data_IF_206260852978
#
_entry.id   IF_206260852978
#
_cell.length_a   1.000
_cell.length_b   1.000
_cell.length_c   1.000
_cell.angle_alpha   90.00
_cell.angle_beta   90.00
_cell.angle_gamma   90.00
#
_symmetry.space_group_name_H-M   'P 1'
#
loop_
_entity.id
_entity.type
_entity.pdbx_description
1 polymer ?
#
# COMPACT_ATOMS: atom_id res chain seq x y z
N UNK A 1 18.85 35.23 14.03
CA UNK A 1 20.19 34.69 15.42
C UNK A 1 20.98 32.89 15.31
N UNK A 2 21.76 32.68 14.58
CA UNK A 2 22.15 31.33 14.42
C UNK A 2 23.11 30.59 15.74
N UNK A 3 22.29 29.78 16.40
CA UNK A 3 23.06 29.42 17.42
C UNK A 3 24.48 28.67 17.01
N UNK A 4 25.51 28.89 18.10
CA UNK A 4 26.76 28.17 17.88
C UNK A 4 26.65 26.62 17.58
N UNK A 5 27.41 26.13 16.48
CA UNK A 5 26.86 24.24 16.61
C UNK A 5 27.82 24.02 17.25
N UNK A 6 27.67 23.04 18.43
CA UNK A 6 28.09 22.37 19.23
C UNK A 6 29.10 20.97 19.33
N UNK A 7 29.19 20.74 17.46
CA UNK A 7 30.24 20.31 16.94
C UNK A 7 31.92 20.98 16.76
N UNK A 8 31.65 22.15 16.82
CA UNK A 8 32.99 23.16 16.97
C UNK A 8 33.70 23.14 18.63
N UNK A 9 32.44 23.59 19.56
CA UNK A 9 32.88 23.27 20.94
C UNK A 9 33.69 21.86 21.13
N UNK A 10 33.15 21.03 20.40
CA UNK A 10 33.85 19.38 21.02
C UNK A 10 35.24 19.48 20.00
N UNK A 11 35.52 20.04 18.59
CA UNK A 11 36.43 19.86 18.12
C UNK A 11 37.43 20.42 18.58
N UNK A 12 37.21 21.86 19.28
CA UNK A 12 38.38 22.23 19.97
C UNK A 12 38.60 21.84 21.45
N UNK A 13 37.66 20.73 21.82
CA UNK A 13 37.99 20.18 22.89
C UNK A 13 38.82 18.77 23.14
N UNK A 14 38.89 18.25 21.54
CA UNK A 14 39.31 17.04 20.99
C UNK A 14 41.02 17.90 21.20
N UNK A 15 41.29 18.72 20.65
CA UNK A 15 43.08 19.18 20.39
C UNK A 15 43.64 19.60 21.50
N UNK A 16 43.14 19.70 22.60
CA UNK A 16 43.71 19.71 24.09
C UNK A 16 43.78 18.62 24.53
N UNK A 17 44.31 17.58 24.25
CA UNK A 17 44.74 16.04 24.63
C UNK A 17 45.78 16.46 25.83
N UNK A 18 45.37 16.66 26.89
CA UNK A 18 46.03 17.02 28.25
C UNK A 18 46.87 15.82 28.30
N UNK A 19 46.64 14.69 27.66
CA UNK A 19 47.42 13.08 28.09
C UNK A 19 48.79 12.85 27.30
N UNK A 20 48.62 13.73 26.75
CA UNK A 20 50.12 13.65 25.35
C UNK A 20 51.30 14.70 26.18
N UNK A 21 50.52 15.46 27.34
CA UNK A 21 51.82 16.49 28.19
C UNK A 21 52.07 15.68 29.62
N UNK A 22 50.82 14.70 30.24
CA UNK A 22 51.20 13.62 31.09
C UNK A 22 52.13 12.81 30.89
N UNK A 23 52.05 12.26 29.75
CA UNK A 23 53.23 11.14 29.57
C UNK A 23 54.34 11.48 29.29
N UNK A 24 54.67 12.45 28.48
CA UNK A 24 55.57 13.59 27.97
C UNK A 24 56.52 13.81 29.60
N UNK A 25 55.79 14.09 30.91
CA UNK A 25 56.22 14.24 32.15
C UNK A 25 56.16 13.10 33.12
N UNK A 26 55.60 12.25 32.54
CA UNK A 26 56.26 10.98 33.16
C UNK A 26 57.44 10.08 32.90
N UNK A 27 57.63 10.07 31.61
CA UNK A 27 58.85 10.20 30.94
C UNK A 27 59.86 10.65 31.64
N UNK A 28 60.08 12.02 31.61
CA UNK A 28 60.99 12.86 31.89
C UNK A 28 61.14 12.94 33.67
N UNK A 29 59.93 12.45 34.01
CA UNK A 29 60.40 12.01 35.68
C UNK A 29 61.35 10.70 35.83
N UNK A 30 60.86 9.85 34.98
CA UNK A 30 61.56 8.32 35.19
C UNK A 30 62.71 8.58 34.91
N UNK A 31 63.32 9.21 33.68
CA UNK A 31 64.69 9.66 33.40
C UNK A 31 65.68 10.49 34.95
N UNK A 32 64.77 11.68 35.37
CA UNK A 32 65.43 12.10 36.27
C UNK A 32 65.56 11.49 37.24
N UNK A 33 64.79 10.55 38.09
CA UNK A 33 64.72 9.61 39.03
C UNK A 33 66.05 8.77 39.17
N UNK A 34 66.05 8.22 38.04
CA UNK A 34 67.30 7.65 37.96
C UNK A 34 68.90 7.32 37.77
N UNK A 35 69.21 8.54 37.97
CA UNK A 35 70.25 9.13 38.10
C UNK A 35 70.86 9.68 39.42
N UNK A 36 69.94 9.65 40.50
CA UNK A 36 70.37 10.22 41.96
C UNK A 36 70.30 9.06 42.84
N UNK A 37 69.67 7.66 42.48
CA UNK A 37 70.05 6.63 43.33
C UNK A 37 71.39 5.82 42.53
N UNK A 38 72.21 5.86 41.89
CA UNK A 38 73.43 5.14 41.93
C UNK A 38 74.72 5.67 42.19
N UNK A 39 74.57 6.43 42.89
CA UNK A 39 75.97 7.34 43.31
C UNK A 39 76.71 6.27 44.70
N UNK A 40 76.29 5.31 45.11
CA UNK A 40 76.82 4.56 46.28
C UNK A 40 77.26 3.09 45.38
N UNK A 41 78.59 2.85 45.74
CA UNK A 41 79.85 2.26 44.91
C UNK A 41 79.27 0.56 45.45
N UNK A 42 79.22 -0.04 44.12
CA UNK A 42 79.38 -1.75 44.09
C UNK A 42 78.56 -2.41 43.26
N UNK A 43 78.77 -2.42 41.99
CA UNK A 43 78.20 -3.28 41.17
C UNK A 43 78.29 -2.23 39.89
N UNK A 44 79.33 -2.51 38.94
CA UNK A 44 79.53 -2.02 37.61
C UNK A 44 78.91 -3.03 36.63
N UNK A 45 78.23 -4.29 36.69
CA UNK A 45 77.43 -5.19 36.02
C UNK A 45 76.04 -5.24 35.98
N UNK A 46 75.46 -5.01 37.10
CA UNK A 46 74.22 -4.49 37.67
C UNK A 46 73.78 -3.42 36.85
N UNK A 47 74.54 -2.64 36.74
CA UNK A 47 73.65 -0.73 36.24
C UNK A 47 73.90 -1.28 34.61
N UNK A 48 74.47 -2.17 34.02
CA UNK A 48 74.64 -2.28 32.38
C UNK A 48 73.21 -3.37 32.03
N UNK A 49 73.25 -4.00 32.82
CA UNK A 49 71.84 -4.97 32.73
C UNK A 49 70.64 -4.20 32.55
N UNK A 50 70.31 -3.21 33.43
CA UNK A 50 69.28 -2.43 34.23
C UNK A 50 69.17 -1.63 32.61
N UNK A 51 70.43 -0.98 32.46
CA UNK A 51 70.28 -0.38 31.54
C UNK A 51 70.20 -0.25 30.55
N UNK A 52 69.89 -2.01 29.59
CA UNK A 52 69.63 -2.52 28.35
C UNK A 52 67.89 -2.58 28.92
N UNK A 53 67.92 -3.26 29.64
CA UNK A 53 66.25 -3.50 30.14
C UNK A 53 65.78 -2.29 29.60
N UNK A 54 65.69 -1.10 29.97
CA UNK A 54 65.11 0.03 29.99
C UNK A 54 65.10 0.74 28.88
N UNK A 55 66.27 0.49 28.12
CA UNK A 55 66.23 0.62 26.65
C UNK A 55 65.51 0.06 25.58
N UNK A 56 65.17 -1.32 25.90
CA UNK A 56 63.79 -2.12 25.11
C UNK A 56 62.78 -1.74 25.65
N UNK A 57 62.48 -0.99 26.98
CA UNK A 57 61.18 -0.98 27.24
C UNK A 57 61.10 0.58 26.79
N UNK A 58 62.04 1.23 26.42
CA UNK A 58 61.92 2.68 25.83
C UNK A 58 61.52 2.17 24.29
N UNK A 59 62.10 1.51 23.24
CA UNK A 59 61.98 1.16 21.50
C UNK A 59 60.70 0.67 21.96
N UNK A 60 60.34 -0.11 22.86
CA UNK A 60 58.79 -1.03 23.00
C UNK A 60 57.67 0.11 22.93
N UNK A 61 57.97 1.09 23.92
CA UNK A 61 57.10 2.35 23.66
C UNK A 61 57.12 2.72 22.96
N UNK A 62 57.89 3.62 21.99
CA UNK A 62 58.02 4.15 20.51
C UNK A 62 57.02 3.15 19.83
N UNK A 63 57.39 2.17 19.80
CA UNK A 63 57.00 1.17 19.12
C UNK A 63 55.33 1.44 18.94
N UNK A 64 54.92 1.12 20.27
CA UNK A 64 53.32 1.21 19.99
C UNK A 64 52.92 2.77 20.09
N UNK A 65 53.77 3.43 20.73
CA UNK A 65 53.57 4.91 20.49
C UNK A 65 53.13 5.25 18.55
N UNK A 66 53.82 4.81 17.67
CA UNK A 66 54.02 4.92 16.49
C UNK A 66 52.82 4.11 15.81
N UNK A 67 52.24 2.76 16.24
CA UNK A 67 51.96 1.81 16.08
C UNK A 67 49.79 2.86 16.45
N UNK A 68 50.07 3.41 17.25
CA UNK A 68 48.76 4.00 17.86
C UNK A 68 48.35 5.37 16.73
N UNK A 69 49.61 6.00 16.62
CA UNK A 69 49.92 7.59 15.86
C UNK A 69 49.18 6.86 14.23
N UNK A 70 49.80 5.66 13.81
CA UNK A 70 48.76 5.39 12.58
C UNK A 70 47.64 4.65 12.50
N UNK A 71 47.24 4.44 13.89
CA UNK A 71 45.58 4.07 13.94
C UNK A 71 44.69 5.38 13.89
N UNK A 72 45.30 6.32 14.55
CA UNK A 72 44.54 7.66 14.37
C UNK A 72 43.99 8.30 13.44
N UNK A 73 45.46 8.32 12.51
CA UNK A 73 45.28 8.51 11.04
C UNK A 73 44.46 7.92 10.39
N UNK A 74 44.63 6.11 10.12
CA UNK A 74 43.64 5.77 9.71
C UNK A 74 42.10 5.56 10.09
N UNK A 75 41.92 5.68 11.09
CA UNK A 75 40.31 6.36 12.15
C UNK A 75 40.05 8.16 11.62
N UNK A 76 40.89 9.37 11.62
CA UNK A 76 40.14 9.87 10.95
C UNK A 76 40.39 10.06 9.51
N UNK A 77 40.95 9.83 8.61
CA UNK A 77 40.52 9.34 7.24
C UNK A 77 39.47 8.46 6.92
N UNK A 78 39.26 7.64 7.91
CA UNK A 78 37.60 6.95 7.68
C UNK A 78 36.53 7.85 8.03
N UNK A 79 36.86 8.34 8.97
CA UNK A 79 35.96 9.45 9.75
C UNK A 79 35.20 10.74 8.49
N UNK A 80 36.38 11.04 7.99
CA UNK A 80 36.50 12.26 6.73
C UNK A 80 35.67 11.93 5.55
N UNK A 81 36.34 10.53 5.05
CA UNK A 81 35.47 10.11 4.04
C UNK A 81 33.84 10.04 4.45
N UNK A 82 33.32 9.29 5.99
CA UNK A 82 31.86 9.49 6.40
C UNK A 82 31.05 10.61 6.02
N UNK A 83 32.25 11.88 6.67
CA UNK A 83 31.69 12.89 6.54
C UNK A 83 31.54 13.58 4.90
N UNK A 84 32.06 13.05 4.41
CA UNK A 84 32.08 13.46 2.32
C UNK A 84 30.65 12.84 2.11
N UNK A 85 30.61 11.91 2.69
CA UNK A 85 29.48 10.79 1.72
C UNK A 85 28.21 11.66 2.12
N UNK A 86 28.08 11.61 3.94
CA UNK A 86 27.06 12.50 3.83
C UNK A 86 26.65 13.90 3.35
N UNK A 87 27.52 14.53 3.34
CA UNK A 87 27.33 16.26 3.13
C UNK A 87 27.27 15.82 1.28
N UNK A 88 27.37 14.85 0.64
CA UNK A 88 27.02 14.16 -0.65
C UNK A 88 25.66 13.94 -0.50
N UNK A 89 25.38 13.09 0.37
CA UNK A 89 23.79 12.73 0.25
C UNK A 89 22.92 14.01 1.05
N UNK A 90 23.02 15.17 1.96
CA UNK A 90 22.56 16.19 2.05
C UNK A 90 21.91 17.14 1.03
N UNK A 91 23.17 16.91 0.21
CA UNK A 91 23.11 17.75 -1.08
C UNK A 91 22.17 17.36 -2.23
N UNK A 92 22.27 15.78 -2.27
CA UNK A 92 21.05 15.21 -3.24
C UNK A 92 19.22 15.44 -2.64
N UNK A 93 19.49 15.54 -1.59
CA UNK A 93 18.05 15.40 -0.43
C UNK A 93 17.78 16.88 -0.73
N UNK A 94 18.61 17.79 -0.90
CA UNK A 94 18.31 19.21 -1.01
C UNK A 94 17.68 19.49 -1.88
N UNK A 95 18.23 19.46 -3.38
CA UNK A 95 17.50 19.34 -4.34
C UNK A 95 16.46 18.32 -4.74
N UNK A 96 16.23 17.38 -4.35
CA UNK A 96 14.74 16.60 -4.28
C UNK A 96 13.81 17.48 -3.44
N UNK A 97 14.34 18.02 -2.25
CA UNK A 97 13.30 19.06 -1.79
C UNK A 97 12.66 20.17 -2.52
N UNK A 98 13.65 20.49 -2.97
CA UNK A 98 13.73 21.70 -4.05
C UNK A 98 12.57 21.42 -5.28
N UNK A 99 12.96 20.66 -5.39
CA UNK A 99 11.92 19.78 -6.84
C UNK A 99 10.62 20.21 -6.31
N UNK A 100 10.29 19.12 -5.24
CA UNK A 100 9.36 18.55 -4.67
C UNK A 100 8.57 19.97 -4.09
N UNK A 101 9.23 21.40 -3.85
CA UNK A 101 8.55 22.14 -3.35
C UNK A 101 7.80 22.59 -4.94
N UNK A 102 8.57 22.92 -6.14
CA UNK A 102 8.23 23.62 -7.22
C UNK A 102 7.03 22.90 -7.54
N UNK A 103 7.21 21.33 -7.68
CA UNK A 103 5.88 20.53 -8.74
C UNK A 103 4.80 20.98 -7.52
N UNK A 104 4.73 20.92 -6.18
CA UNK A 104 4.00 21.01 -5.34
C UNK A 104 3.01 22.73 -5.72
N UNK A 105 3.84 23.71 -6.00
CA UNK A 105 3.35 25.11 -6.61
C UNK A 105 2.51 24.58 -7.79
N UNK A 106 3.14 23.84 -9.03
CA UNK A 106 2.22 23.81 -9.91
C UNK A 106 1.25 23.46 -10.01
N UNK A 107 1.04 21.94 -8.71
CA UNK A 107 -0.11 21.34 -8.47
C UNK A 107 -0.88 22.37 -8.13
N UNK A 108 -1.05 23.46 -7.17
CA UNK A 108 -1.86 24.10 -6.29
C UNK A 108 -2.24 25.75 -7.33
N UNK A 109 -1.41 25.65 -8.50
CA UNK A 109 -1.89 26.72 -9.47
C UNK A 109 -3.12 26.17 -10.04
N UNK A 110 -2.62 24.71 -10.66
CA UNK A 110 -3.73 23.75 -11.46
C UNK A 110 -4.91 23.76 -10.38
N UNK A 111 -4.62 23.00 -9.63
CA UNK A 111 -6.13 23.31 -8.53
C UNK A 111 -7.05 25.04 -8.76
N UNK A 112 -6.46 25.80 -8.24
CA UNK A 112 -6.86 26.94 -8.44
C UNK A 112 -7.46 27.30 -9.81
N UNK A 113 -7.16 26.88 -10.68
CA UNK A 113 -7.73 27.19 -12.13
C UNK A 113 -8.77 26.38 -12.00
N UNK A 114 -8.98 25.07 -12.03
CA UNK A 114 -10.21 24.04 -12.26
C UNK A 114 -11.13 24.78 -11.01
N UNK A 115 -10.74 24.98 -9.73
CA UNK A 115 -11.87 25.75 -9.16
C UNK A 115 -12.56 26.80 -9.48
N UNK A 116 -11.68 27.56 -10.20
CA UNK A 116 -12.36 28.64 -11.07
C UNK A 116 -13.45 28.26 -12.20
N UNK A 117 -12.62 26.84 -13.03
CA UNK A 117 -13.56 26.42 -13.73
C UNK A 117 -15.03 26.06 -13.21
N UNK A 118 -15.25 25.00 -12.15
CA UNK A 118 -16.16 24.72 -11.81
C UNK A 118 -17.47 26.01 -11.13
N UNK A 119 -16.86 26.86 -10.58
CA UNK A 119 -17.32 28.18 -9.81
C UNK A 119 -18.01 28.68 -11.26
N UNK A 120 -17.61 28.73 -12.62
CA UNK A 120 -18.16 29.00 -13.79
C UNK A 120 -19.34 27.90 -13.71
N UNK A 121 -19.14 26.53 -13.84
CA UNK A 121 -20.01 25.51 -14.20
C UNK A 121 -21.34 26.22 -13.16
N UNK A 122 -21.20 26.22 -11.99
CA UNK A 122 -21.78 25.95 -10.93
C UNK A 122 -23.43 27.55 -11.05
N UNK A 123 -22.56 29.01 -11.41
CA UNK A 123 -22.90 29.68 -11.92
C UNK A 123 -23.91 29.71 -13.42
N UNK A 124 -23.54 28.79 -13.98
CA UNK A 124 -24.41 28.36 -15.37
C UNK A 124 -25.20 27.39 -15.34
N UNK A 125 -25.38 26.33 -14.09
CA UNK A 125 -26.44 25.52 -13.73
C UNK A 125 -27.24 26.32 -12.96
N UNK A 126 -27.24 26.93 -12.18
CA UNK A 126 -28.00 27.97 -11.16
C UNK A 126 -28.82 28.66 -12.04
N UNK A 127 -28.33 29.34 -13.39
CA UNK A 127 -28.99 30.19 -14.60
C UNK A 127 -30.16 29.10 -14.97
N UNK A 128 -29.96 27.78 -15.60
CA UNK A 128 -30.68 27.15 -16.22
C UNK A 128 -31.29 26.45 -15.34
N UNK A 129 -31.11 26.43 -14.38
CA UNK A 129 -32.07 26.26 -13.46
C UNK A 129 -33.85 27.10 -13.67
N UNK A 130 -33.24 28.44 -13.01
CA UNK A 130 -34.01 29.62 -12.91
C UNK A 130 -35.09 29.76 -14.20
N UNK A 131 -34.50 29.61 -15.52
CA UNK A 131 -34.82 29.08 -16.47
C UNK A 131 -36.00 27.86 -16.52
N UNK A 132 -35.56 26.83 -16.07
CA UNK A 132 -36.57 25.68 -16.13
C UNK A 132 -37.83 25.93 -15.33
N UNK A 133 -37.51 26.85 -14.06
CA UNK A 133 -38.35 27.41 -13.14
C UNK A 133 -39.67 28.10 -14.11
N UNK A 134 -39.05 29.40 -14.83
CA UNK A 134 -39.64 30.18 -15.03
C UNK A 134 -40.40 29.02 -16.45
N UNK A 135 -39.71 28.29 -17.24
CA UNK A 135 -40.69 27.50 -18.11
C UNK A 135 -41.55 26.86 -17.29
N UNK A 136 -41.55 25.89 -16.49
CA UNK A 136 -42.29 25.09 -15.67
C UNK A 136 -43.57 26.44 -14.65
N UNK A 137 -43.40 27.69 -14.57
CA UNK A 137 -44.66 28.18 -14.00
C UNK A 137 -45.32 28.45 -15.01
N UNK A 138 -44.48 29.23 -16.10
CA UNK A 138 -45.60 29.25 -17.37
C UNK A 138 -46.17 28.00 -17.86
N UNK A 139 -46.01 26.51 -18.07
CA UNK A 139 -46.68 25.74 -18.43
C UNK A 139 -47.83 25.51 -17.21
N UNK A 140 -47.77 25.56 -15.98
CA UNK A 140 -48.91 25.52 -14.93
C UNK A 140 -49.99 26.67 -14.94
N UNK A 141 -49.47 27.75 -14.98
CA UNK A 141 -50.39 29.29 -15.56
C UNK A 141 -51.45 28.64 -17.01
N UNK A 142 -50.13 28.33 -17.87
CA UNK A 142 -51.18 28.30 -19.57
C UNK A 142 -51.87 26.60 -19.14
N UNK A 143 -51.50 25.90 -18.13
CA UNK A 143 -52.61 24.45 -18.01
C UNK A 143 -54.13 24.53 -16.91
N UNK A 144 -53.33 25.44 -15.92
CA UNK A 144 -54.83 26.63 -15.12
C UNK A 144 -55.72 27.12 -16.25
N UNK A 145 -55.26 27.87 -17.03
CA UNK A 145 -55.90 28.78 -17.81
C UNK A 145 -56.91 27.82 -18.59
N UNK A 146 -55.84 26.61 -19.19
CA UNK A 146 -56.53 25.64 -19.97
C UNK A 146 -57.68 24.82 -19.21
N UNK A 147 -58.00 24.61 -17.83
CA UNK A 147 -58.55 23.83 -16.94
C UNK A 147 -59.85 25.06 -16.68
N UNK A 148 -59.86 26.67 -16.60
CA UNK A 148 -60.41 27.49 -16.40
C UNK A 148 -61.65 27.89 -17.68
N UNK A 149 -61.05 27.54 -18.82
CA UNK A 149 -61.65 27.73 -20.00
C UNK A 149 -62.42 26.60 -20.51
N UNK A 150 -62.09 25.24 -20.07
CA UNK A 150 -62.82 23.92 -19.91
C UNK A 150 -63.62 23.96 -18.71
N UNK A 151 -63.86 24.85 -18.02
CA UNK A 151 -65.01 24.50 -16.94
C UNK A 151 -65.34 25.32 -17.33
N UNK A 152 -65.40 26.79 -17.48
CA UNK A 152 -66.39 27.68 -17.91
C UNK A 152 -66.93 27.24 -19.81
N UNK A 153 -66.68 26.67 -20.66
CA UNK A 153 -67.12 26.11 -21.64
C UNK A 153 -67.82 24.73 -21.11
N UNK A 154 -67.64 24.21 -20.32
CA UNK A 154 -68.37 23.33 -19.59
C UNK A 154 -70.15 24.14 -18.81
N UNK A 155 -69.58 24.69 -17.93
CA UNK A 155 -70.98 25.79 -17.53
C UNK A 155 -72.20 26.47 -18.55
N UNK A 156 -70.92 26.95 -19.47
CA UNK A 156 -71.59 27.92 -20.69
C UNK A 156 -71.95 26.45 -21.67
N UNK A 157 -71.60 25.90 -21.62
CA UNK A 157 -72.18 24.12 -22.32
C UNK A 157 -73.43 23.75 -21.73
N UNK A 158 -73.92 23.66 -20.19
CA UNK A 158 -74.43 23.78 -19.34
C UNK A 158 -75.99 24.80 -19.54
N UNK A 159 -75.56 25.74 -19.36
CA UNK A 159 -76.56 27.14 -19.77
C UNK A 159 -76.86 27.65 -20.73
N UNK A 160 -76.49 27.01 -21.93
CA UNK A 160 -76.74 27.37 -23.44
C UNK A 160 -77.21 26.19 -24.28
N UNK A 161 -77.51 25.34 -23.77
CA UNK A 161 -78.09 23.94 -24.26
C UNK A 161 -79.39 23.75 -23.71
N UNK A 162 -80.06 24.77 -23.88
CA UNK A 162 -81.83 24.77 -23.58
C UNK A 162 -82.18 25.59 -24.13
N UNK A 163 -81.67 26.57 -25.18
CA UNK A 163 -82.21 26.97 -26.09
C UNK A 163 -81.73 27.14 -27.62
N UNK A 164 -80.65 27.42 -28.00
CA UNK A 164 -80.55 27.64 -29.39
C UNK A 164 -78.49 27.56 -29.47
N UNK A 165 -78.11 26.32 -30.54
CA UNK A 165 -78.04 26.87 -31.76
C UNK A 165 -78.01 25.05 -32.49
N UNK A 166 -78.48 24.86 -33.19
CA UNK A 166 -78.27 23.79 -35.11
C UNK A 166 -77.57 25.01 -35.64
N UNK A 167 -76.35 24.36 -36.42
CA UNK A 167 -76.13 24.88 -37.52
C UNK A 167 -74.89 25.74 -37.32
N UNK A 168 -73.18 24.85 -37.74
CA UNK A 168 -71.92 25.67 -37.72
C UNK A 168 -71.26 25.23 -36.61
N UNK A 169 -71.35 24.03 -35.86
CA UNK A 169 -69.98 23.74 -34.92
C UNK A 169 -69.64 22.78 -35.26
N UNK A 170 -69.61 22.04 -36.40
CA UNK A 170 -69.31 20.30 -36.64
C UNK A 170 -68.01 20.30 -37.18
N UNK A 171 -67.58 21.00 -37.96
CA UNK A 171 -66.16 21.04 -38.80
C UNK A 171 -64.94 21.70 -37.58
N UNK A 172 -65.39 22.62 -36.76
CA UNK A 172 -64.75 23.20 -35.83
C UNK A 172 -64.32 22.65 -34.60
N UNK A 173 -65.34 21.35 -34.21
CA UNK A 173 -65.14 20.14 -33.49
C UNK A 173 -64.18 19.25 -34.09
N UNK A 174 -64.66 18.49 -35.20
CA UNK A 174 -63.60 17.74 -36.30
C UNK A 174 -62.17 17.72 -36.03
N UNK A 175 -61.98 19.15 -36.22
CA UNK A 175 -60.54 19.74 -35.92
C UNK A 175 -59.62 20.00 -35.06
N UNK A 176 -60.76 20.55 -33.53
CA UNK A 176 -59.77 20.46 -32.23
C UNK A 176 -59.80 19.05 -32.08
N UNK A 177 -60.50 18.22 -32.49
CA UNK A 177 -60.17 16.54 -31.46
C UNK A 177 -59.42 15.51 -32.14
N UNK A 178 -58.97 16.11 -34.15
CA UNK A 178 -57.67 15.84 -34.63
C UNK A 178 -56.57 16.79 -33.89
N UNK A 179 -56.43 17.86 -33.62
CA UNK A 179 -55.13 18.27 -33.13
C UNK A 179 -55.19 17.98 -32.01
N UNK A 180 -56.00 17.55 -30.84
CA UNK A 180 -55.99 17.22 -29.30
C UNK A 180 -55.72 15.56 -29.55
N UNK A 181 -55.90 14.62 -30.43
CA UNK A 181 -55.00 13.79 -30.63
C UNK A 181 -53.85 13.62 -31.75
N UNK A 182 -53.89 14.41 -32.30
CA UNK A 182 -52.06 14.50 -32.58
C UNK A 182 -51.15 14.91 -31.77
N UNK A 183 -51.62 15.76 -30.59
CA UNK A 183 -50.70 16.20 -29.49
C UNK A 183 -51.01 15.41 -28.24
N UNK A 184 -51.98 14.27 -28.45
CA UNK A 184 -51.65 12.99 -27.41
C UNK A 184 -50.87 12.20 -27.84
N UNK A 185 -50.77 11.66 -29.28
CA UNK A 185 -50.09 10.97 -29.69
C UNK A 185 -48.61 11.17 -29.44
N UNK A 186 -47.98 12.80 -29.79
CA UNK A 186 -46.82 13.04 -29.58
C UNK A 186 -46.30 12.74 -28.48
N UNK A 187 -47.27 12.74 -27.32
CA UNK A 187 -46.79 12.86 -26.08
C UNK A 187 -46.83 11.44 -25.88
N UNK A 188 -47.35 10.43 -26.18
CA UNK A 188 -46.87 9.23 -25.40
C UNK A 188 -45.77 8.85 -26.51
N UNK A 189 -45.64 9.40 -27.33
CA UNK A 189 -44.16 9.10 -28.46
C UNK A 189 -43.18 8.89 -27.83
N UNK A 190 -43.17 10.96 -26.91
CA UNK A 190 -42.22 11.17 -26.02
C UNK A 190 -41.75 10.24 -24.94
N UNK A 191 -42.93 9.99 -24.10
CA UNK A 191 -42.88 9.11 -23.18
C UNK A 191 -42.22 7.57 -23.17
N UNK A 192 -43.00 7.15 -24.26
CA UNK A 192 -42.19 6.24 -24.98
C UNK A 192 -40.71 5.96 -25.17
N UNK A 193 -40.03 7.36 -25.45
CA UNK A 193 -38.49 7.59 -25.91
C UNK A 193 -37.80 7.75 -24.61
N UNK A 194 -38.36 8.14 -23.48
CA UNK A 194 -37.77 8.68 -22.34
C UNK A 194 -37.80 7.33 -21.29
N UNK A 195 -38.68 6.12 -21.63
CA UNK A 195 -38.97 5.08 -21.20
C UNK A 195 -37.70 4.30 -21.72
N UNK A 196 -37.44 4.27 -22.83
CA UNK A 196 -36.51 3.59 -23.59
C UNK A 196 -34.97 4.19 -23.32
N UNK A 197 -35.00 5.47 -22.98
CA UNK A 197 -33.63 5.90 -22.71
C UNK A 197 -33.00 5.84 -20.68
N UNK A 198 -34.61 5.22 -20.02
CA UNK A 198 -34.15 5.16 -19.22
C UNK A 198 -33.74 3.94 -18.70
N UNK A 199 -34.17 2.67 -19.74
CA UNK A 199 -34.31 1.29 -20.15
C UNK A 199 -32.38 1.28 -20.37
N UNK A 200 -32.19 2.23 -21.17
CA UNK A 200 -30.68 2.29 -21.75
C UNK A 200 -29.75 2.54 -20.80
N UNK A 201 -29.74 3.65 -20.02
CA UNK A 201 -29.24 3.96 -18.65
C UNK A 201 -29.15 2.81 -17.78
N UNK A 202 -29.94 2.17 -17.35
CA UNK A 202 -30.36 1.30 -17.04
C UNK A 202 -29.15 -0.13 -16.97
N UNK A 203 -29.14 -0.21 -18.31
CA UNK A 203 -28.55 -1.78 -18.95
C UNK A 203 -27.20 -0.77 -18.41
N UNK A 204 -26.42 0.36 -19.48
CA UNK A 204 -25.42 0.83 -19.20
C UNK A 204 -24.59 0.82 -17.76
N UNK A 205 -25.57 1.26 -16.56
CA UNK A 205 -25.23 1.15 -15.17
C UNK A 205 -24.65 -0.49 -15.03
N UNK A 206 -25.48 -0.51 -15.10
CA UNK A 206 -25.81 -2.52 -14.82
C UNK A 206 -24.10 -3.28 -15.64
N UNK A 207 -23.78 -2.21 -16.64
CA UNK A 207 -22.73 -3.04 -17.55
C UNK A 207 -21.26 -2.23 -17.22
N UNK A 208 -21.89 -1.09 -16.78
CA UNK A 208 -20.35 -0.22 -15.99
C UNK A 208 -19.84 -1.32 -14.35
N UNK A 209 -20.93 -2.18 -14.11
CA UNK A 209 -20.14 -2.91 -12.53
C UNK A 209 -20.13 -3.93 -12.71
N UNK A 210 -19.57 -4.82 -13.84
CA UNK A 210 -18.96 -5.67 -14.03
C UNK A 210 -17.69 -6.22 -13.26
N UNK A 211 -17.76 -7.13 -12.48
CA UNK A 211 -16.86 -7.77 -11.45
C UNK A 211 -16.22 -8.35 -12.20
N UNK A 212 -15.35 -8.33 -13.25
CA UNK A 212 -14.13 -9.95 -13.90
C UNK A 212 -13.31 -10.56 -12.81
N UNK A 213 -13.99 -11.37 -12.62
CA UNK A 213 -12.94 -12.44 -11.52
C UNK A 213 -12.06 -13.16 -12.60
N UNK A 214 -10.67 -12.57 -12.63
CA UNK A 214 -9.44 -13.19 -13.16
C UNK A 214 -8.72 -14.71 -12.58
N UNK A 215 -9.40 -16.00 -12.86
CA UNK A 215 -8.83 -16.95 -12.77
C UNK A 215 -7.91 -17.25 -12.97
N UNK A 216 -6.35 -17.27 -11.93
CA UNK A 216 -5.43 -17.82 -13.03
C UNK A 216 -4.93 -19.25 -11.98
N UNK A 217 -5.38 -20.07 -13.42
CA UNK A 217 -4.56 -21.48 -12.77
C UNK A 217 -3.27 -21.50 -12.20
N UNK A 218 -2.69 -21.98 -10.73
CA UNK A 218 -1.54 -21.62 -10.49
C UNK A 218 -0.82 -22.67 -9.06
N UNK A 219 0.91 -22.22 -9.31
CA UNK A 219 1.12 -23.56 -8.41
C UNK A 219 2.06 -22.96 -7.60
N UNK A 220 2.96 -23.18 -6.73
CA UNK A 220 3.82 -22.68 -5.67
C UNK A 220 5.31 -23.11 -6.47
N UNK A 221 5.99 -22.22 -7.12
CA UNK A 221 7.21 -21.89 -7.86
C UNK A 221 8.34 -22.00 -6.76
N UNK A 222 9.73 -22.16 -7.28
CA UNK A 222 10.54 -23.01 -6.07
C UNK A 222 10.88 -22.11 -5.02
N UNK A 223 11.61 -22.34 -3.76
CA UNK A 223 11.74 -21.17 -2.81
C UNK A 223 12.81 -20.35 -3.70
N UNK A 224 12.70 -19.01 -2.69
CA UNK A 224 13.92 -17.81 -2.92
C UNK A 224 14.51 -17.82 -1.26
N UNK A 225 14.63 -19.15 -1.19
CA UNK A 225 15.94 -19.48 0.48
C UNK A 225 17.42 -18.67 0.21
N UNK A 226 17.29 -17.86 0.90
CA UNK A 226 18.69 -17.20 1.46
C UNK A 226 19.95 -17.99 1.65
N UNK A 227 19.41 -19.14 1.86
CA UNK A 227 20.42 -20.10 2.02
C UNK A 227 20.29 -21.23 0.63
N UNK A 228 21.90 -21.51 -0.21
CA UNK A 228 21.26 -21.84 -1.46
C UNK A 228 21.58 -23.75 -1.31
N UNK A 229 20.37 -24.15 -1.76
CA UNK A 229 20.67 -25.44 -1.37
C UNK A 229 20.53 -25.66 -2.64
N UNK A 230 21.40 -26.57 -2.98
CA UNK A 230 22.10 -26.87 -4.56
C UNK A 230 21.65 -27.99 -5.14
N UNK A 231 20.07 -29.24 -4.77
CA UNK A 231 19.25 -29.92 -5.09
C UNK A 231 17.49 -29.40 -5.38
N UNK A 232 16.77 -29.37 -6.07
CA UNK A 232 15.19 -28.86 -6.54
C UNK A 232 14.62 -30.22 -5.22
N UNK A 233 15.00 -31.48 -4.96
CA UNK A 233 14.22 -32.13 -4.52
C UNK A 233 14.66 -32.75 -2.77
N UNK A 234 15.43 -32.39 -2.30
CA UNK A 234 15.84 -32.57 -0.95
C UNK A 234 16.91 -31.42 -0.08
N UNK A 235 15.99 -30.33 0.34
CA UNK A 235 16.91 -29.46 1.05
C UNK A 235 16.97 -29.89 2.62
N UNK A 236 17.97 -30.44 3.00
CA UNK A 236 18.62 -31.31 3.83
C UNK A 236 20.17 -30.42 4.51
N UNK A 237 19.22 -29.24 5.47
CA UNK A 237 20.45 -28.80 6.13
C UNK A 237 19.99 -27.95 7.31
N UNK A 238 19.55 -28.81 8.46
CA UNK A 238 19.70 -28.33 9.91
C UNK A 238 18.84 -27.31 10.51
N UNK A 239 17.78 -27.21 9.27
CA UNK A 239 16.71 -26.05 9.71
C UNK A 239 15.50 -26.38 9.68
N UNK A 240 14.22 -26.64 9.92
CA UNK A 240 13.20 -27.14 9.76
C UNK A 240 12.84 -27.49 8.18
N UNK A 241 12.26 -28.66 7.98
CA UNK A 241 12.00 -28.97 6.61
C UNK A 241 10.57 -28.69 6.16
N UNK A 242 10.59 -27.75 5.08
CA UNK A 242 9.33 -27.34 4.73
C UNK A 242 9.33 -28.06 3.40
N UNK A 243 8.35 -28.81 2.74
CA UNK A 243 8.62 -29.43 1.57
C UNK A 243 7.31 -29.44 1.08
N UNK A 244 7.43 -29.11 -0.87
CA UNK A 244 6.43 -29.00 -1.25
C UNK A 244 5.79 -30.24 -1.94
N UNK A 245 4.62 -30.99 -1.60
CA UNK A 245 4.48 -31.89 -1.16
C UNK A 245 3.84 -31.93 -2.93
N UNK A 246 3.30 -31.94 -3.46
CA UNK A 246 2.39 -31.17 -4.71
C UNK A 246 2.17 -29.48 -5.03
N UNK A 247 1.96 -29.27 -6.25
CA UNK A 247 1.72 -27.91 -7.19
C UNK A 247 0.78 -26.81 -6.13
N UNK A 248 -0.12 -27.20 -5.30
CA UNK A 248 -0.75 -26.65 -4.67
C UNK A 248 -0.68 -26.89 -2.87
N UNK A 249 0.18 -27.92 -2.47
CA UNK A 249 0.30 -28.51 -1.14
C UNK A 249 1.64 -28.15 -0.18
N UNK A 250 1.80 -27.19 0.35
CA UNK A 250 3.29 -26.82 1.42
C UNK A 250 3.22 -27.63 2.87
N UNK A 251 4.09 -29.14 2.55
CA UNK A 251 4.04 -30.15 3.96
C UNK A 251 5.05 -29.47 4.89
N UNK A 252 4.71 -29.51 6.32
CA UNK A 252 6.22 -29.92 6.87
C UNK A 252 6.73 -31.19 7.48
N UNK A 253 8.11 -31.93 7.20
CA UNK A 253 8.25 -32.74 7.14
C UNK A 253 9.17 -32.92 8.71
N UNK A 254 9.46 -31.41 9.31
CA UNK A 254 9.90 -32.23 11.12
C UNK A 254 9.92 -30.62 11.35
N UNK A 255 9.60 -29.99 12.34
CA UNK A 255 10.21 -28.98 13.29
C UNK A 255 10.47 -29.90 15.00
N UNK A 256 11.22 -29.90 14.76
CA UNK A 256 12.37 -31.11 16.01
C UNK A 256 12.23 -29.98 17.12
N UNK A 257 11.17 -30.09 18.39
CA UNK A 257 11.38 -29.29 19.53
C UNK A 257 12.78 -29.49 19.92
N UNK A 258 12.93 -28.38 20.82
CA UNK A 258 14.54 -28.55 21.42
C UNK A 258 16.16 -28.74 20.38
N UNK A 259 16.05 -28.42 19.61
CA UNK A 259 17.51 -28.51 18.08
C UNK A 259 17.02 -27.15 18.09
N UNK A 260 18.48 -26.43 18.48
CA UNK A 260 18.48 -24.96 18.31
C UNK A 260 19.15 -24.93 16.72
N UNK A 261 18.42 -25.42 15.97
CA UNK A 261 18.31 -25.17 14.46
C UNK A 261 17.40 -23.80 14.34
N UNK A 262 18.46 -22.61 13.89
CA UNK A 262 17.60 -21.32 13.70
C UNK A 262 15.96 -21.34 12.80
N UNK A 263 14.86 -21.44 13.79
CA UNK A 263 13.56 -21.53 12.49
C UNK A 263 13.75 -20.32 11.67
N UNK A 264 13.84 -20.59 10.72
CA UNK A 264 14.09 -20.03 9.33
C UNK A 264 12.45 -19.63 8.78
N UNK A 265 12.09 -18.68 8.09
CA UNK A 265 10.74 -18.45 7.61
C UNK A 265 11.45 -18.87 6.10
N UNK A 266 10.18 -19.57 5.58
CA UNK A 266 10.70 -20.10 4.24
C UNK A 266 9.42 -19.08 3.28
N UNK A 267 10.00 -18.70 2.46
CA UNK A 267 9.01 -17.87 1.44
C UNK A 267 8.78 -18.74 0.32
N UNK A 268 7.37 -19.05 0.02
CA UNK A 268 7.06 -19.45 -1.30
C UNK A 268 6.43 -18.35 -2.29
N UNK A 269 6.64 -18.59 -3.49
CA UNK A 269 6.18 -17.55 -4.74
C UNK A 269 5.16 -17.90 -5.45
N UNK A 270 4.20 -17.64 -5.58
CA UNK A 270 2.77 -18.48 -6.85
C UNK A 270 3.84 -18.40 -8.14
N UNK A 271 4.01 -19.38 -9.17
CA UNK A 271 4.19 -19.40 -10.47
C UNK A 271 4.19 -18.65 -11.15
N UNK A 272 3.03 -17.68 -11.71
CA UNK A 272 1.70 -17.14 -12.09
C UNK A 272 1.89 -15.83 -11.11
N UNK A 273 2.46 -14.68 -11.70
CA UNK A 273 2.23 -13.51 -10.98
C UNK A 273 0.89 -12.95 -11.54
N UNK A 274 0.40 -12.42 -10.95
CA UNK A 274 -0.98 -11.09 -11.03
C UNK A 274 -0.85 -10.40 -11.69
N UNK A 275 -0.94 -10.28 -13.27
CA UNK A 275 -0.45 -9.42 -14.17
C UNK A 275 -2.48 -8.12 -13.93
N UNK A 276 -1.48 -6.85 -14.06
CA UNK A 276 -3.18 -6.20 -14.08
C UNK A 276 -3.20 -6.50 -15.88
N UNK A 277 -4.87 -6.38 -16.26
CA UNK A 277 -5.29 -6.61 -17.23
C UNK A 277 -4.94 -5.26 -18.22
N UNK A 278 -4.95 -4.82 -19.14
CA UNK A 278 -4.80 -3.35 -20.24
C UNK A 278 -6.36 -3.42 -20.82
N UNK A 279 -6.60 -2.03 -20.74
CA UNK A 279 -7.94 -1.61 -20.80
C UNK A 279 -9.12 -1.84 -20.55
N UNK A 280 -9.86 -1.62 -19.37
CA UNK A 280 -10.66 -2.60 -18.24
C UNK A 280 -11.58 -1.40 -18.16
N UNK A 281 -12.92 -0.96 -18.52
CA UNK A 281 -14.00 -0.89 -18.12
C UNK A 281 -15.01 -1.17 -16.68
N UNK A 282 -14.17 -2.38 -16.24
CA UNK A 282 -14.64 -3.58 -15.51
C UNK A 282 -13.72 -3.01 -14.27
N UNK A 283 -14.31 -4.09 -13.13
CA UNK A 283 -13.28 -4.46 -11.55
C UNK A 283 -12.27 -5.79 -11.93
N UNK A 284 -11.42 -5.68 -11.77
CA UNK A 284 -10.94 -6.65 -11.75
C UNK A 284 -10.34 -7.16 -10.66
N UNK A 285 -10.31 -8.90 -10.01
CA UNK A 285 -10.41 -9.16 -9.34
C UNK A 285 -9.30 -10.71 -9.42
N UNK A 286 -8.17 -10.81 -8.48
CA UNK A 286 -7.20 -11.91 -8.22
C UNK A 286 -7.94 -12.27 -6.92
N UNK A 287 -7.73 -13.61 -6.71
CA UNK A 287 -7.93 -14.13 -5.37
C UNK A 287 -7.53 -15.31 -5.17
N UNK A 288 -6.71 -15.71 -3.98
CA UNK A 288 -6.28 -17.28 -3.05
C UNK A 288 -6.67 -17.59 -2.37
N UNK A 289 -7.20 -18.22 -1.87
CA UNK A 289 -6.99 -18.92 -0.42
C UNK A 289 -5.87 -19.76 0.07
N UNK A 290 -5.35 -19.91 1.67
CA UNK A 290 -4.51 -21.32 2.22
C UNK A 290 -5.23 -21.44 3.45
N UNK A 291 -5.29 -22.63 3.46
CA UNK A 291 -6.10 -23.47 4.52
C UNK A 291 -4.82 -23.70 5.25
N UNK A 292 -4.30 -23.33 6.65
CA UNK A 292 -3.55 -23.50 7.83
C UNK A 292 -3.64 -25.17 8.44
N UNK A 293 -2.79 -25.77 8.09
CA UNK A 293 -2.46 -27.34 8.92
C UNK A 293 -1.37 -27.12 9.81
N UNK A 294 -1.75 -26.95 11.15
CA UNK A 294 -0.26 -26.91 11.88
C UNK A 294 -0.83 -27.43 13.61
N UNK A 295 0.37 -28.42 14.11
CA UNK A 295 0.07 -29.13 15.27
C UNK A 295 0.00 -27.79 16.22
N UNK A 296 -0.84 -28.31 17.35
CA UNK A 296 -1.02 -26.59 18.37
C UNK A 296 0.37 -26.07 19.36
N UNK A 297 1.27 -27.21 19.38
CA UNK A 297 2.31 -27.11 20.89
C UNK A 297 3.30 -26.42 20.28
N UNK A 298 3.59 -26.01 18.86
CA UNK A 298 5.03 -25.37 18.59
C UNK A 298 5.00 -23.97 18.61
N UNK A 299 5.83 -23.61 19.70
CA UNK A 299 6.49 -22.14 19.58
C UNK A 299 7.32 -21.49 18.73
N UNK A 300 6.96 -20.03 18.46
CA UNK A 300 7.72 -19.31 16.95
C UNK A 300 7.00 -19.94 16.05
N UNK A 301 5.85 -20.51 15.56
CA UNK A 301 5.27 -20.20 14.84
C UNK A 301 4.84 -18.81 13.57
N UNK A 302 5.48 -18.87 12.55
CA UNK A 302 4.86 -17.78 11.82
C UNK A 302 4.07 -18.48 10.51
N UNK A 303 3.28 -17.42 9.79
CA UNK A 303 2.34 -17.71 8.73
C UNK A 303 1.86 -16.06 8.47
N UNK A 304 2.34 -16.30 6.98
CA UNK A 304 1.88 -14.69 5.96
C UNK A 304 1.47 -15.06 4.66
N UNK A 305 0.35 -14.27 4.83
CA UNK A 305 -0.33 -14.27 2.82
C UNK A 305 -0.14 -12.90 2.65
N UNK A 306 0.16 -12.73 1.16
CA UNK A 306 0.22 -11.84 0.59
C UNK A 306 0.70 -11.67 -0.85
N UNK A 307 1.31 -10.32 -1.27
CA UNK A 307 1.52 -10.00 -2.47
C UNK A 307 2.83 -9.18 -2.57
N UNK A 308 3.84 -9.46 -2.90
CA UNK A 308 4.96 -8.71 -3.66
C UNK A 308 4.87 -7.64 -4.52
N UNK A 309 5.35 -6.59 -4.84
CA UNK A 309 5.17 -5.72 -5.67
C UNK A 309 6.34 -6.24 -6.46
N UNK A 310 6.24 -6.78 -7.51
CA UNK A 310 7.73 -7.20 -8.43
C UNK A 310 8.61 -5.93 -8.67
N UNK A 311 8.02 -4.71 -8.88
CA UNK A 311 9.32 -3.78 -9.17
C UNK A 311 9.90 -2.85 -8.44
N UNK A 312 9.21 -2.78 -7.18
CA UNK A 312 9.46 -2.17 -6.18
C UNK A 312 10.00 -3.16 -4.41
N UNK A 313 9.47 -4.39 -5.01
CA UNK A 313 10.01 -5.67 -4.09
C UNK A 313 9.24 -5.18 -2.45
N UNK A 314 8.31 -4.08 -2.66
CA UNK A 314 7.65 -4.10 -1.70
C UNK A 314 6.42 -5.16 -1.52
N UNK A 315 6.34 -5.57 0.26
CA UNK A 315 5.44 -6.72 0.92
C UNK A 315 4.28 -6.08 1.17
N UNK A 316 3.01 -6.53 0.40
CA UNK A 316 1.97 -6.21 1.58
C UNK A 316 1.05 -7.85 1.71
N UNK A 317 1.62 -7.93 2.88
CA UNK A 317 1.41 -9.17 3.84
C UNK A 317 0.03 -8.91 4.65
N UNK A 318 -0.55 -10.41 5.34
CA UNK A 318 -1.07 -10.04 6.17
C UNK A 318 -0.41 -11.10 7.13
N UNK A 319 0.49 -10.84 8.59
CA UNK A 319 0.68 -12.04 9.39
C UNK A 319 0.18 -11.96 10.67
N UNK A 320 0.52 -13.18 11.01
CA UNK A 320 -0.31 -13.66 12.40
C UNK A 320 0.51 -14.12 13.40
N UNK A 321 0.83 -14.03 14.43
CA UNK A 321 1.49 -14.58 15.50
C UNK A 321 1.08 -15.81 15.72
N UNK A 322 0.91 -16.98 15.70
CA UNK A 322 -0.08 -17.90 16.75
C UNK A 322 0.53 -17.97 18.24
N UNK A 323 -0.09 -16.82 18.77
CA UNK A 323 0.39 -16.58 20.04
C UNK A 323 -0.47 -18.24 21.13
N UNK A 324 0.12 -18.05 22.15
CA UNK A 324 -0.86 -18.69 23.76
C UNK A 324 -2.04 -17.52 23.92
N UNK A 325 -3.00 -17.57 23.92
CA UNK A 325 -3.99 -17.20 24.75
C UNK A 325 -3.99 -15.42 25.42
N UNK A 326 -2.74 -14.63 25.45
CA UNK A 326 -3.21 -13.49 26.51
C UNK A 326 -2.40 -12.65 25.73
N UNK A 327 -2.72 -11.89 24.43
CA UNK A 327 -2.56 -10.73 23.52
C UNK A 327 -3.25 -10.34 22.95
N UNK A 328 -3.95 -9.32 23.36
CA UNK A 328 -5.61 -8.86 22.45
C UNK A 328 -5.31 -8.23 21.62
N UNK A 329 -4.34 -7.87 20.51
CA UNK A 329 -4.72 -7.03 18.97
C UNK A 329 -3.81 -7.59 17.87
N UNK A 330 -3.39 -9.04 17.89
CA UNK A 330 -3.05 -9.95 16.41
C UNK A 330 -4.33 -10.40 16.30
N UNK A 331 -4.73 -11.10 15.24
CA UNK A 331 -5.57 -12.42 15.13
C UNK A 331 -5.03 -13.93 15.08
N UNK A 332 -4.86 -14.73 15.78
CA UNK A 332 -4.37 -15.69 16.20
C UNK A 332 -4.63 -16.92 14.77
N UNK A 333 -4.06 -17.60 14.26
CA UNK A 333 -4.18 -18.55 13.12
C UNK A 333 -4.38 -20.15 14.18
N UNK A 334 -5.77 -20.59 14.28
CA UNK A 334 -6.10 -21.92 14.78
C UNK A 334 -6.20 -22.87 13.58
N UNK A 335 -5.69 -24.33 13.83
CA UNK A 335 -5.66 -25.09 12.94
C UNK A 335 -6.92 -25.22 11.91
N UNK A 336 -6.88 -25.57 10.55
CA UNK A 336 -7.99 -25.17 10.12
C UNK A 336 -8.61 -24.16 9.38
N UNK A 337 -8.10 -23.28 9.85
CA UNK A 337 -8.74 -21.03 9.54
C UNK A 337 -7.83 -21.67 8.18
N UNK A 338 -8.65 -20.75 7.37
CA UNK A 338 -8.72 -20.37 6.02
C UNK A 338 -8.64 -18.87 5.76
N UNK A 339 -7.17 -18.55 5.46
CA UNK A 339 -7.34 -17.13 5.06
C UNK A 339 -6.85 -17.05 3.55
N UNK A 340 -7.67 -15.71 2.66
CA UNK A 340 -7.34 -15.23 1.73
C UNK A 340 -6.99 -14.02 1.22
N UNK A 341 -6.42 -13.83 -0.09
CA UNK A 341 -5.58 -12.83 0.15
C UNK A 341 -6.26 -12.23 -1.82
N UNK A 342 -6.55 -10.96 -1.54
CA UNK A 342 -6.84 -10.48 -3.18
C UNK A 342 -6.74 -8.98 -3.22
N UNK A 343 -6.55 -9.48 -4.86
CA UNK A 343 -6.07 -7.87 -5.59
C UNK A 343 -6.90 -7.33 -6.10
N UNK A 344 -7.71 -6.03 -6.07
CA UNK A 344 -8.99 -5.17 -6.74
C UNK A 344 -8.08 -4.23 -7.92
N UNK A 345 -8.05 -4.43 -9.34
CA UNK A 345 -7.74 -3.02 -9.79
C UNK A 345 -9.02 -2.79 -10.21
N UNK A 346 -9.82 -1.22 -9.51
CA UNK A 346 -11.06 -0.16 -10.04
C UNK A 346 -10.52 0.10 -11.82
N UNK A 347 -11.80 0.38 -12.69
CA UNK A 347 -12.02 0.79 -13.90
C UNK A 347 -11.13 1.98 -14.23
N UNK A 348 -11.21 2.18 -14.68
CA UNK A 348 -9.59 3.39 -15.12
C UNK A 348 -10.79 4.58 -14.96
N UNK A 349 -12.06 4.87 -15.25
CA UNK A 349 -12.44 5.91 -15.42
C UNK A 349 -13.15 6.32 -14.22
N UNK A 350 -12.52 5.58 -12.66
CA UNK A 350 -13.38 6.00 -11.34
C UNK A 350 -11.89 6.16 -10.82
N UNK A 351 -12.21 7.39 -9.77
CA UNK A 351 -11.03 7.42 -8.95
C UNK A 351 -10.96 6.51 -7.90
N UNK A 352 -10.55 5.56 -8.01
CA UNK A 352 -10.39 4.70 -7.02
C UNK A 352 -8.87 3.74 -7.48
N UNK A 353 -8.33 3.95 -6.00
CA UNK A 353 -6.58 3.01 -6.46
C UNK A 353 -6.57 1.81 -6.13
N UNK A 354 -6.21 0.75 -7.08
CA UNK A 354 -6.13 -0.28 -6.65
C UNK A 354 -5.87 -0.81 -4.99
N UNK A 355 -6.33 -1.76 -4.97
CA UNK A 355 -6.15 -2.18 -3.10
C UNK A 355 -6.11 -3.58 -3.17
N UNK A 356 -5.51 -4.47 -2.23
CA UNK A 356 -5.22 -5.48 -1.37
C UNK A 356 -6.41 -5.30 -0.11
N UNK A 357 -6.83 -6.84 -0.33
CA UNK A 357 -7.71 -7.13 0.98
C UNK A 357 -7.30 -8.13 1.51
N UNK A 358 -7.90 -8.56 2.51
CA UNK A 358 -7.88 -10.31 3.20
C UNK A 358 -8.93 -10.67 3.77
N UNK A 359 -9.03 -12.11 4.14
CA UNK A 359 -10.06 -12.54 4.20
C UNK A 359 -9.79 -13.98 5.40
N UNK A 360 -10.62 -13.79 6.26
CA UNK A 360 -10.35 -15.47 7.35
C UNK A 360 -11.49 -15.95 7.45
N UNK A 361 -11.65 -17.20 6.86
CA UNK A 361 -12.69 -18.30 7.48
C UNK A 361 -13.81 -17.75 6.31
N UNK A 362 -13.60 -17.08 5.39
CA UNK A 362 -15.06 -16.56 4.39
C UNK A 362 -15.14 -15.33 4.53
N UNK A 363 -14.68 -14.33 5.49
CA UNK A 363 -15.10 -13.23 6.49
C UNK A 363 -14.16 -12.19 6.03
N UNK A 364 -14.51 -11.16 5.36
CA UNK A 364 -13.73 -10.37 4.94
C UNK A 364 -13.08 -9.25 6.46
N UNK A 365 -11.42 -9.50 6.70
CA UNK A 365 -10.85 -9.07 7.58
C UNK A 365 -10.57 -6.80 7.60
N UNK A 366 -9.78 -6.45 6.26
CA UNK A 366 -9.51 -5.69 5.89
C UNK A 366 -8.95 -5.07 4.39
N UNK A 367 -8.97 -3.99 4.29
CA UNK A 367 -8.31 -3.23 3.17
C UNK A 367 -7.18 -2.63 2.80
N UNK A 368 -5.68 -2.55 1.96
CA UNK A 368 -5.00 -1.71 2.31
C UNK A 368 -4.81 -0.99 0.77
N UNK A 369 -5.31 0.31 0.26
CA UNK A 369 -5.05 0.79 -0.72
C UNK A 369 -3.67 1.35 -0.93
N UNK A 370 -3.81 0.92 -2.26
CA UNK A 370 -1.95 0.70 -3.14
C UNK A 370 -1.62 2.01 -3.98
N UNK A 371 -1.85 3.20 -2.95
CA UNK A 371 -1.19 4.35 -3.29
C UNK A 371 0.19 4.69 -3.43
N UNK A 372 0.82 4.23 -3.06
CA UNK A 372 2.22 4.55 -3.42
C UNK A 372 2.75 3.36 -4.25
N UNK A 373 2.39 2.12 -4.18
CA UNK A 373 3.09 0.86 -4.49
C UNK A 373 2.04 0.35 -5.63
N UNK A 374 1.21 0.90 -6.97
CA UNK A 374 0.65 0.76 -7.80
C UNK A 374 1.71 0.20 -8.72
N UNK A 375 1.18 -1.17 -8.89
CA UNK A 375 2.16 -2.00 -9.87
C UNK A 375 1.43 -2.31 -11.00
N UNK A 376 1.24 -3.37 -12.20
CA UNK A 376 0.98 -3.96 -13.02
C UNK A 376 0.97 -5.22 -13.11
N UNK A 377 2.16 -5.54 -11.65
CA UNK A 377 2.38 -6.77 -11.30
C UNK A 377 2.46 -7.03 -9.89
N UNK A 378 1.89 -7.92 -9.56
CA UNK A 378 2.14 -8.79 -8.05
C UNK A 378 2.42 -10.06 -8.09
N UNK A 379 3.44 -10.47 -6.81
CA UNK A 379 3.70 -11.94 -7.11
C UNK A 379 3.04 -12.01 -5.62
N UNK A 380 1.92 -13.73 -6.10
CA UNK A 380 1.44 -13.81 -4.87
C UNK A 380 2.30 -14.81 -3.94
N UNK A 381 2.42 -14.68 -2.78
CA UNK A 381 3.02 -14.85 -1.92
C UNK A 381 2.80 -15.74 -0.02
N UNK A 382 3.63 -16.97 0.40
CA UNK A 382 2.84 -17.46 1.40
C UNK A 382 4.42 -17.36 2.83
N UNK A 383 4.50 -16.87 3.32
CA UNK A 383 5.44 -17.10 4.28
C UNK A 383 5.20 -18.18 5.67
N UNK A 384 6.18 -19.43 5.35
CA UNK A 384 5.49 -20.30 6.76
C UNK A 384 6.61 -20.69 7.40
N UNK A 385 6.47 -20.46 8.72
CA UNK A 385 7.58 -21.16 10.24
C UNK A 385 6.94 -22.13 10.78
N UNK A 386 7.25 -23.41 10.68
CA UNK A 386 6.74 -24.56 11.03
C UNK A 386 5.14 -24.80 11.08
N UNK A 387 5.15 -24.51 10.16
CA UNK A 387 3.56 -25.19 9.34
C UNK A 387 3.74 -25.78 8.26
N UNK A 388 2.24 -26.62 7.95
CA UNK A 388 1.60 -26.80 6.86
C UNK A 388 0.67 -25.81 5.98
N UNK A 389 0.41 -25.96 5.00
CA UNK A 389 -0.50 -25.29 4.34
C UNK A 389 -1.24 -25.86 2.73
N UNK A 390 -2.64 -25.71 2.43
CA UNK A 390 -2.84 -25.96 1.38
C UNK A 390 -3.43 -24.99 1.21
N UNK A 391 -3.06 -24.29 -0.47
CA UNK A 391 -3.86 -23.54 -1.34
C UNK A 391 -4.39 -23.92 -2.02
N UNK A 392 -5.68 -23.06 -2.47
CA UNK A 392 -6.41 -23.13 -3.63
C UNK A 392 -6.62 -21.80 -4.57
N UNK A 393 -5.91 -22.21 -5.40
CA UNK A 393 -5.37 -20.46 -6.42
C UNK A 393 -7.47 -20.59 -7.44
N UNK A 394 -7.91 -21.27 -7.25
CA UNK A 394 -9.19 -21.11 -7.92
C UNK A 394 -9.27 -22.08 -9.13
N UNK A 395 -8.39 -23.05 -9.43
CA UNK A 395 -8.09 -23.96 -10.23
C UNK A 395 -9.32 -24.81 -10.47
N UNK A 396 -10.15 -25.09 -9.44
CA UNK A 396 -11.78 -25.96 -9.32
C UNK A 396 -12.49 -25.72 -8.55
N UNK A 397 -12.77 -24.34 -8.72
CA UNK A 397 -14.12 -23.90 -8.18
C UNK A 397 -15.71 -24.63 -7.58
N UNK A 398 -15.55 -26.23 -8.56
CA UNK A 398 -16.75 -26.86 -8.76
C UNK A 398 -16.52 -27.76 -7.33
N UNK A 399 -15.36 -27.89 -7.46
CA UNK A 399 -15.12 -28.77 -5.92
C UNK A 399 -14.19 -28.86 -5.16
N UNK A 400 -13.39 -27.46 -5.07
CA UNK A 400 -13.07 -26.65 -3.85
C UNK A 400 -13.11 -25.47 -4.25
N UNK A 401 -14.90 -25.14 -3.77
CA UNK A 401 -14.97 -23.52 -3.20
C UNK A 401 -14.10 -22.58 -2.91
N UNK A 402 -14.03 -21.57 -3.09
CA UNK A 402 -13.10 -20.59 -2.19
C UNK A 402 -14.50 -20.41 -1.03
N UNK A 403 -13.83 -20.21 0.20
CA UNK A 403 -15.00 -19.78 1.70
C UNK A 403 -15.47 -18.73 1.63
N UNK A 404 -14.57 -17.62 1.19
CA UNK A 404 -15.37 -16.44 0.55
C UNK A 404 -15.93 -15.65 -0.48
N UNK A 405 -17.09 -15.62 -0.33
CA UNK A 405 -18.18 -15.40 -1.52
C UNK A 405 -17.62 -14.15 -2.37
N UNK A 406 -16.64 -14.16 -3.26
CA UNK A 406 -15.81 -13.69 -3.64
C UNK A 406 -17.10 -12.62 -4.83
N UNK A 407 -18.51 -12.95 -4.92
CA UNK A 407 -19.58 -12.60 -6.01
C UNK A 407 -19.91 -11.17 -5.50
N UNK A 408 -20.09 -11.12 -3.68
CA UNK A 408 -20.19 -10.45 -2.74
C UNK A 408 -19.54 -9.41 -2.66
N UNK A 409 -17.86 -9.57 -3.28
CA UNK A 409 -16.71 -8.38 -2.58
C UNK A 409 -17.60 -7.17 -3.24
N UNK A 410 -18.01 -6.75 -4.07
CA UNK A 410 -18.57 -5.49 -4.41
C UNK A 410 -19.75 -5.34 -4.66
N UNK A 411 -20.57 -6.03 -3.88
CA UNK A 411 -21.91 -5.35 -3.68
C UNK A 411 -22.04 -4.39 -2.76
N UNK A 412 -21.30 -3.23 -2.88
CA UNK A 412 -21.24 -2.06 -1.63
C UNK A 412 -22.16 -1.01 -2.38
N UNK A 413 -23.36 -1.54 -2.48
CA UNK A 413 -24.21 -0.77 -2.65
C UNK A 413 -23.89 1.09 -2.46
N UNK A 414 -23.60 1.70 -3.64
CA UNK A 414 -24.45 3.29 -3.93
C UNK A 414 -25.97 3.39 -3.39
N UNK A 415 -25.84 3.45 -2.03
CA UNK A 415 -27.02 4.07 -1.80
C UNK A 415 -26.46 5.53 -1.29
N UNK A 416 -26.88 6.47 -2.18
CA UNK A 416 -26.90 7.68 -1.55
C UNK A 416 -28.32 8.10 -1.93
#
# INVERSE_FOLDING_TARGET
MRTPNKLEEWALSTKNSDNNETFREELENFTEKSCLETSSIGDLSTCSSCCLSKNSKIQSLELQMERLTIKIERTNLSLEKSILERETINFKHENEIRNLKQNFQKLNEENNKLKVENDKKDEKINSLEEEIKMITQKISYDNENKVEIKQNSHELIKENNIQLLKIENGERINFLEEEIKKTTDLFDKKIGDLIEFNNLINNVVSLSNCMVFVIIKNKWSELDSVSKCDTVKNCININGFVNIINDENIGLINCLEGKRGSNKTDVFYAEISFKKIQNYSNYSLYYFECLYEGELNNYGKYISIGLENCRTKEWIEFYAECAEEDKLSTPTWKNGDIFGCGLVYPPTFINEFPYVFFTKNGKYIRRVPLVNSNSDLYNPFISVQCCSVKTNFGDDLENKPFKYDISKHLIIKYIY
#
